data_IF_125875359402
#
_entry.id   IF_125875359402
#
_cell.length_a   1.000
_cell.length_b   1.000
_cell.length_c   1.000
_cell.angle_alpha   90.00
_cell.angle_beta   90.00
_cell.angle_gamma   90.00
#
_symmetry.space_group_name_H-M   'P 1'
#
loop_
_entity.id
_entity.type
_entity.pdbx_description
1 polymer ?
#
# COMPACT_ATOMS: atom_id res chain seq x y z
N UNK A 1 -21.14 -12.08 9.12
CA UNK A 1 -21.11 -11.62 7.63
C UNK A 1 -19.74 -10.69 8.28
N UNK A 2 -18.98 -10.96 7.27
CA UNK A 2 -17.79 -9.72 6.95
C UNK A 2 -17.47 -9.04 5.72
N UNK A 3 -17.50 -7.51 5.80
CA UNK A 3 -17.48 -7.02 5.07
C UNK A 3 -15.86 -6.61 4.25
N UNK A 4 -15.45 -6.06 3.14
CA UNK A 4 -14.20 -6.20 2.60
C UNK A 4 -14.25 -4.37 3.24
N UNK A 5 -12.90 -4.17 3.92
CA UNK A 5 -12.48 -3.02 4.21
C UNK A 5 -12.45 -1.92 2.63
N UNK A 6 -12.10 -2.43 1.68
CA UNK A 6 -11.58 -1.80 0.51
C UNK A 6 -13.05 -1.32 -0.38
N UNK A 7 -13.71 -2.77 -0.80
CA UNK A 7 -15.00 -2.09 -1.46
C UNK A 7 -16.21 -2.21 -0.52
N UNK A 8 -16.25 -2.85 0.10
CA UNK A 8 -17.47 -2.47 1.26
C UNK A 8 -18.45 -3.72 1.32
N UNK A 9 -18.22 -4.34 0.23
CA UNK A 9 -18.99 -5.73 -0.02
C UNK A 9 -18.80 -7.18 0.48
N UNK A 10 -19.71 -8.02 0.92
CA UNK A 10 -19.79 -8.79 2.01
C UNK A 10 -18.33 -9.88 1.36
N UNK A 11 -17.52 -10.40 1.82
CA UNK A 11 -16.77 -11.84 1.79
C UNK A 11 -17.89 -12.54 1.60
N UNK A 12 -17.69 -13.25 0.34
CA UNK A 12 -18.40 -14.76 0.36
C UNK A 12 -17.18 -15.98 0.28
N UNK A 13 -17.35 -16.98 1.03
CA UNK A 13 -16.55 -18.01 1.41
C UNK A 13 -15.14 -17.86 2.24
N UNK A 14 -13.98 -18.50 2.81
CA UNK A 14 -13.10 -18.54 3.35
C UNK A 14 -11.94 -17.43 2.74
N UNK A 15 -12.24 -17.28 1.34
CA UNK A 15 -11.14 -16.96 0.70
C UNK A 15 -11.16 -15.58 1.14
N UNK A 16 -9.98 -14.89 2.20
CA UNK A 16 -9.99 -13.74 2.65
C UNK A 16 -8.50 -13.45 3.13
N UNK A 17 -8.17 -12.31 2.94
CA UNK A 17 -6.48 -11.60 3.53
C UNK A 17 -7.31 -10.50 4.87
N UNK A 18 -6.37 -11.38 6.31
CA UNK A 18 -6.76 -10.52 7.26
C UNK A 18 -5.74 -10.09 7.73
N UNK A 19 -5.63 -8.41 8.14
CA UNK A 19 -4.38 -7.90 8.49
C UNK A 19 -3.34 -8.18 9.97
N UNK A 20 -1.94 -8.50 10.08
CA UNK A 20 -2.04 -8.88 11.35
C UNK A 20 -1.28 -7.22 12.29
N UNK A 21 -2.27 -6.18 11.62
CA UNK A 21 -1.69 -4.88 12.30
C UNK A 21 -3.24 -4.35 12.62
N UNK A 22 -4.45 -4.72 12.13
CA UNK A 22 -5.67 -3.89 12.71
C UNK A 22 -6.24 -5.54 11.80
N UNK A 23 -8.32 -4.79 12.40
CA UNK A 23 -8.84 -5.87 12.26
C UNK A 23 -9.63 -5.92 11.31
N UNK A 24 -9.18 -5.43 10.15
CA UNK A 24 -9.74 -5.61 8.89
C UNK A 24 -9.48 -6.58 7.98
N UNK A 25 -10.56 -6.93 6.96
CA UNK A 25 -10.40 -8.44 5.85
C UNK A 25 -10.70 -7.48 4.65
N UNK A 26 -10.12 -8.19 3.63
CA UNK A 26 -10.03 -7.61 2.23
C UNK A 26 -10.35 -9.01 1.25
N UNK A 27 -11.13 -8.95 0.32
CA UNK A 27 -11.31 -9.63 -1.03
C UNK A 27 -9.76 -9.98 -1.40
N UNK A 28 -9.00 -10.55 -1.99
CA UNK A 28 -7.62 -10.87 -1.98
C UNK A 28 -7.52 -10.18 -4.05
N UNK A 29 -8.28 -9.95 -4.68
CA UNK A 29 -8.31 -9.20 -5.41
C UNK A 29 -8.51 -7.41 -5.33
N UNK A 30 -9.30 -7.29 -4.30
CA UNK A 30 -9.21 -5.96 -3.66
C UNK A 30 -7.75 -5.27 -3.41
N UNK A 31 -6.88 -6.13 -2.51
CA UNK A 31 -5.60 -6.22 -2.29
C UNK A 31 -4.40 -6.74 -3.51
N UNK A 32 -5.04 -6.60 -4.93
CA UNK A 32 -3.73 -7.46 -6.23
C UNK A 32 -3.16 -8.90 -5.43
N UNK A 33 -4.06 -9.32 -4.79
CA UNK A 33 -3.41 -10.83 -4.63
C UNK A 33 -4.32 -11.78 -5.43
N UNK A 34 -4.04 -11.80 -6.80
CA UNK A 34 -4.92 -12.47 -7.69
C UNK A 34 -4.70 -14.00 -7.46
N UNK A 35 -3.51 -14.57 -7.21
CA UNK A 35 -2.60 -15.60 -7.27
C UNK A 35 -3.30 -16.23 -5.98
N UNK A 36 -4.54 -15.91 -5.23
CA UNK A 36 -4.57 -16.48 -3.63
C UNK A 36 -4.51 -17.69 -3.03
N UNK A 37 -5.02 -18.77 -4.23
CA UNK A 37 -4.16 -20.56 -4.44
C UNK A 37 -2.88 -20.35 -3.50
N UNK A 38 -1.80 -20.01 -4.45
CA UNK A 38 -0.55 -20.21 -4.53
C UNK A 38 -0.02 -19.27 -2.47
N UNK A 39 -0.74 -18.40 -2.23
CA UNK A 39 -0.23 -17.72 -1.17
C UNK A 39 0.30 -18.63 0.01
N UNK A 40 1.58 -19.26 0.64
CA UNK A 40 1.87 -19.95 1.71
C UNK A 40 1.42 -19.82 2.94
N UNK A 41 1.01 -19.98 4.03
CA UNK A 41 0.29 -19.93 5.20
C UNK A 41 1.31 -18.64 5.99
N UNK A 42 2.83 -18.54 5.94
CA UNK A 42 3.32 -17.82 6.87
C UNK A 42 2.88 -16.67 5.58
N UNK A 43 3.07 -16.24 4.17
CA UNK A 43 2.06 -15.23 3.91
C UNK A 43 1.06 -14.41 4.29
N UNK A 44 0.16 -15.57 4.42
CA UNK A 44 -1.16 -14.85 5.38
C UNK A 44 -0.72 -14.65 6.55
N UNK A 45 -0.52 -15.49 7.42
CA UNK A 45 0.00 -15.07 8.79
C UNK A 45 0.61 -13.50 8.59
N UNK A 46 1.73 -13.02 8.27
CA UNK A 46 2.56 -11.65 7.89
C UNK A 46 1.83 -10.78 7.13
N UNK A 47 0.82 -11.09 6.55
CA UNK A 47 0.23 -10.01 5.86
C UNK A 47 -0.33 -8.99 6.43
N UNK A 48 0.87 -7.29 5.97
CA UNK A 48 -0.01 -6.21 6.57
C UNK A 48 -0.90 -5.07 5.76
N UNK A 49 -1.99 -4.77 5.62
CA UNK A 49 -2.93 -4.63 4.57
C UNK A 49 -2.25 -3.05 4.20
N UNK A 50 -2.80 -2.76 2.79
CA UNK A 50 -2.10 -1.26 2.45
C UNK A 50 -2.57 -0.39 3.27
N UNK A 51 -3.48 -0.07 3.91
CA UNK A 51 -3.56 0.94 5.05
C UNK A 51 -2.56 0.87 6.13
N UNK A 52 -2.28 -0.05 7.12
CA UNK A 52 -1.17 0.23 7.99
C UNK A 52 -0.05 0.30 7.38
N UNK A 53 0.37 -0.07 6.31
CA UNK A 53 1.30 -0.48 5.69
C UNK A 53 1.90 1.11 5.58
N UNK A 54 1.13 2.12 4.78
CA UNK A 54 1.12 3.65 4.62
C UNK A 54 1.10 3.99 5.53
N UNK A 55 0.54 3.92 6.96
CA UNK A 55 0.64 4.23 8.29
C UNK A 55 1.89 4.18 9.03
N UNK A 56 2.47 3.37 8.33
CA UNK A 56 3.51 2.70 9.24
C UNK A 56 5.00 3.89 9.07
N UNK A 57 5.48 4.82 9.62
CA UNK A 57 6.49 5.64 9.36
C UNK A 57 7.88 5.28 9.19
N UNK A 58 8.09 5.30 7.57
CA UNK A 58 9.41 4.35 7.37
C UNK A 58 10.55 4.95 8.36
N UNK A 59 10.99 4.16 9.13
CA UNK A 59 12.39 4.51 9.69
C UNK A 59 13.21 5.24 9.07
N UNK A 60 13.27 6.61 9.62
CA UNK A 60 14.37 7.96 9.37
C UNK A 60 14.94 8.20 8.15
N UNK A 61 14.37 9.23 7.70
CA UNK A 61 14.91 10.29 6.63
C UNK A 61 16.38 10.57 7.13
N UNK A 62 16.83 10.31 8.40
CA UNK A 62 17.23 11.43 9.54
C UNK A 62 19.14 11.39 8.29
N UNK A 63 19.18 10.30 8.17
CA UNK A 63 20.30 9.67 7.02
C UNK A 63 20.95 10.73 5.92
N UNK A 64 19.38 10.97 5.26
CA UNK A 64 19.56 11.40 3.72
C UNK A 64 19.93 13.07 3.40
N UNK A 65 21.41 12.95 3.08
CA UNK A 65 22.11 14.68 2.95
C UNK A 65 21.14 15.72 2.68
N UNK A 66 20.77 16.64 3.46
CA UNK A 66 19.88 17.70 3.02
C UNK A 66 20.54 17.90 1.69
N UNK A 67 20.18 17.87 0.47
CA UNK A 67 20.13 18.71 -1.14
C UNK A 67 20.35 19.83 -0.75
N UNK A 68 21.50 20.69 -0.35
CA UNK A 68 21.78 22.21 -0.53
C UNK A 68 21.31 22.39 -1.51
N UNK A 69 20.57 23.47 -1.75
CA UNK A 69 19.97 24.48 -2.54
C UNK A 69 20.93 24.35 -4.24
N UNK A 70 21.05 23.76 -5.00
CA UNK A 70 21.50 23.32 -6.02
C UNK A 70 20.46 24.05 -7.01
N UNK A 71 20.35 25.48 -7.39
CA UNK A 71 19.89 26.06 -8.43
C UNK A 71 19.12 26.02 -9.28
N UNK A 72 18.25 26.36 -9.81
CA UNK A 72 17.14 26.15 -10.22
C UNK A 72 17.25 25.35 -11.72
N UNK A 73 17.42 24.01 -11.76
CA UNK A 73 17.24 23.35 -13.27
C UNK A 73 15.88 23.21 -13.51
N UNK A 74 14.94 23.17 -12.79
CA UNK A 74 13.82 22.96 -12.95
C UNK A 74 12.64 23.82 -13.84
N UNK A 75 13.05 24.82 -14.23
CA UNK A 75 12.58 26.23 -15.04
C UNK A 75 12.85 26.43 -16.85
N UNK A 76 13.70 25.59 -17.10
CA UNK A 76 13.83 24.91 -18.52
C UNK A 76 13.67 23.53 -19.24
N UNK A 77 12.90 22.85 -18.97
CA UNK A 77 12.67 21.18 -19.08
C UNK A 77 11.47 20.53 -19.19
N UNK A 78 10.79 20.44 -21.00
CA UNK A 78 9.54 19.79 -20.45
C UNK A 78 10.00 18.01 -20.97
N UNK A 79 9.39 17.46 -19.66
CA UNK A 79 9.07 15.95 -19.89
C UNK A 79 8.55 15.48 -18.54
N UNK A 80 7.21 15.65 -18.35
CA UNK A 80 7.40 14.87 -17.25
C UNK A 80 6.19 12.92 -17.58
N UNK A 81 7.34 12.11 -17.14
CA UNK A 81 7.00 10.87 -16.81
C UNK A 81 7.57 10.40 -15.95
N UNK A 82 6.89 9.72 -15.38
CA UNK A 82 7.13 8.66 -14.01
C UNK A 82 6.91 8.58 -12.70
N UNK A 83 6.08 7.94 -11.89
CA UNK A 83 5.90 7.35 -11.65
C UNK A 83 4.24 6.75 -10.94
N UNK A 84 3.75 5.93 -10.97
CA UNK A 84 2.37 5.62 -11.00
C UNK A 84 2.36 4.90 -9.68
N UNK A 85 2.76 4.82 -8.69
CA UNK A 85 2.91 3.70 -7.46
C UNK A 85 2.71 4.39 -6.13
N UNK A 86 2.95 6.26 -6.25
CA UNK A 86 2.92 6.55 -5.21
C UNK A 86 1.51 7.24 -4.57
N UNK A 87 0.54 7.33 -5.77
CA UNK A 87 -0.56 7.59 -5.68
C UNK A 87 -1.48 7.01 -4.89
N UNK A 88 -1.87 5.48 -4.28
CA UNK A 88 -2.61 5.02 -4.06
C UNK A 88 -2.07 5.51 -2.29
N UNK A 89 -1.00 6.19 -1.98
CA UNK A 89 -0.66 6.63 -0.44
C UNK A 89 -1.37 8.06 -0.57
N UNK A 90 -1.59 8.72 -1.66
CA UNK A 90 -1.83 10.27 -1.16
C UNK A 90 -3.21 10.84 -1.03
N UNK A 91 -4.57 10.11 -1.51
CA UNK A 91 -5.30 10.21 -1.48
C UNK A 91 -6.50 10.10 -0.41
N UNK A 92 -5.70 10.43 0.53
CA UNK A 92 -6.81 10.29 2.05
C UNK A 92 -5.62 10.96 2.96
N UNK A 93 -5.67 12.30 2.60
CA UNK A 93 -5.93 13.59 3.64
C UNK A 93 -7.15 14.54 3.37
#
# INVERSE_FOLDING_TARGET
MVNCAACNKTIRGNQLMKCTKCDYQYHPLCVNMSEYRKITEITRSTWICPQCRCATPKIDNTNKPIRSPVVQWWLNHPLWQQTHVSYLCWLRK
#
